data_IF_047290849865
#
_entry.id   IF_047290849865
#
_cell.length_a   1.000
_cell.length_b   1.000
_cell.length_c   1.000
_cell.angle_alpha   90.00
_cell.angle_beta   90.00
_cell.angle_gamma   90.00
#
_symmetry.space_group_name_H-M   'P 1'
#
loop_
_entity.id
_entity.type
_entity.pdbx_description
1 polymer ?
#
# COMPACT_ATOMS: atom_id res chain seq x y z
N UNK A 1 -13.49 -31.65 12.70
CA UNK A 1 -12.25 -31.82 13.74
C UNK A 1 -11.08 -30.22 13.13
N UNK A 2 -10.95 -29.31 13.74
CA UNK A 2 -10.27 -28.57 13.62
C UNK A 2 -8.59 -28.33 12.92
N UNK A 3 -8.46 -27.93 11.65
CA UNK A 3 -7.26 -27.52 11.41
C UNK A 3 -6.28 -26.71 12.33
N UNK A 4 -5.13 -26.83 12.84
CA UNK A 4 -4.06 -26.27 13.41
C UNK A 4 -3.39 -25.21 12.67
N UNK A 5 -3.57 -25.46 11.32
CA UNK A 5 -3.20 -24.59 9.72
C UNK A 5 -3.24 -22.90 10.06
N UNK A 6 -2.86 -22.15 9.94
CA UNK A 6 -2.70 -20.54 9.98
C UNK A 6 -3.56 -20.38 8.50
N UNK A 7 -4.07 -19.27 8.56
CA UNK A 7 -5.21 -18.55 7.63
C UNK A 7 -4.07 -17.98 6.42
N UNK A 8 -4.46 -17.68 5.95
CA UNK A 8 -3.77 -16.62 4.68
C UNK A 8 -2.96 -15.35 5.86
N UNK A 9 -4.28 -14.76 6.28
CA UNK A 9 -3.94 -13.56 7.08
C UNK A 9 -2.53 -13.73 7.89
N UNK A 10 -2.91 -14.63 8.80
CA UNK A 10 -2.37 -15.30 10.26
C UNK A 10 -0.72 -15.36 9.60
N UNK A 11 -0.61 -16.04 8.57
CA UNK A 11 0.60 -16.32 7.86
C UNK A 11 1.13 -14.84 7.08
N UNK A 12 0.70 -14.12 6.44
CA UNK A 12 0.81 -12.55 6.17
C UNK A 12 1.63 -11.97 7.62
N UNK A 13 0.90 -11.66 8.62
CA UNK A 13 0.86 -11.19 9.35
C UNK A 13 2.47 -11.63 10.63
N UNK A 14 2.42 -13.10 10.35
CA UNK A 14 4.09 -13.54 10.41
C UNK A 14 5.00 -12.81 10.22
N UNK A 15 4.90 -13.46 8.57
CA UNK A 15 5.63 -12.98 7.76
C UNK A 15 6.06 -11.30 7.97
N UNK A 16 5.12 -10.28 7.67
CA UNK A 16 5.22 -9.45 8.21
C UNK A 16 5.89 -8.79 9.47
N UNK A 17 5.78 -9.37 10.07
CA UNK A 17 6.75 -9.14 11.60
C UNK A 17 8.00 -9.53 11.28
N UNK A 18 8.67 -10.59 10.89
CA UNK A 18 9.80 -10.89 10.99
C UNK A 18 10.95 -10.20 9.57
N UNK A 19 9.72 -9.37 8.66
CA UNK A 19 10.26 -8.64 7.84
C UNK A 19 10.27 -6.95 8.48
N UNK A 20 9.98 -6.85 8.82
CA UNK A 20 9.79 -5.53 10.00
C UNK A 20 10.82 -6.13 10.77
N UNK A 21 11.04 -6.54 11.86
CA UNK A 21 12.10 -6.33 12.71
C UNK A 21 13.69 -6.54 11.44
N UNK A 22 13.52 -7.70 10.38
CA UNK A 22 15.21 -7.52 10.04
C UNK A 22 15.04 -6.30 9.24
N UNK A 23 13.82 -5.41 8.84
CA UNK A 23 14.40 -4.14 8.42
C UNK A 23 14.18 -2.73 9.57
N UNK A 24 14.14 -3.27 10.48
CA UNK A 24 14.26 -1.96 11.79
C UNK A 24 16.15 -2.39 12.01
N UNK A 25 16.44 -3.68 11.88
CA UNK A 25 18.02 -4.15 12.16
C UNK A 25 18.86 -3.26 11.18
N UNK A 26 18.31 -3.34 9.88
CA UNK A 26 19.22 -2.71 8.74
C UNK A 26 19.19 -1.66 8.51
N UNK A 27 17.98 -0.38 9.07
CA UNK A 27 17.86 1.02 8.74
C UNK A 27 17.04 1.38 9.96
N UNK A 28 17.49 1.56 11.06
CA UNK A 28 16.64 1.93 11.99
C UNK A 28 15.88 3.47 11.78
N UNK A 29 14.68 3.72 12.34
CA UNK A 29 13.99 4.60 12.17
C UNK A 29 14.95 6.03 12.34
N UNK A 30 15.45 5.97 13.63
CA UNK A 30 16.20 6.96 13.73
C UNK A 30 17.05 7.64 12.59
N UNK A 31 17.39 6.57 11.69
CA UNK A 31 18.80 7.02 10.50
C UNK A 31 17.62 7.55 9.57
N UNK A 32 16.79 7.11 9.77
CA UNK A 32 15.76 7.82 8.07
C UNK A 32 15.09 8.76 8.77
N UNK A 33 14.65 9.34 9.81
CA UNK A 33 13.46 10.54 10.16
C UNK A 33 14.31 11.87 10.16
N UNK A 34 15.93 11.84 10.12
CA UNK A 34 16.49 13.11 9.77
C UNK A 34 16.26 13.23 8.00
N UNK A 35 15.80 12.46 7.41
CA UNK A 35 15.86 12.77 5.57
C UNK A 35 14.51 12.66 5.37
N UNK A 36 13.49 12.40 6.22
CA UNK A 36 12.24 13.02 6.43
C UNK A 36 11.60 14.07 6.06
N UNK A 37 10.48 14.40 5.20
CA UNK A 37 9.95 16.03 5.02
C UNK A 37 8.45 15.31 5.12
N UNK A 38 7.82 16.14 5.84
CA UNK A 38 6.22 16.45 6.39
C UNK A 38 5.40 16.25 4.87
N UNK A 39 4.46 15.49 4.37
CA UNK A 39 4.16 15.61 3.25
C UNK A 39 3.40 17.23 3.21
N UNK A 40 3.31 17.43 2.12
CA UNK A 40 2.44 19.11 1.77
C UNK A 40 1.11 18.64 1.06
N UNK A 41 1.15 17.50 0.86
CA UNK A 41 -0.15 16.50 0.22
C UNK A 41 -1.63 17.06 1.74
N UNK A 42 -2.57 16.55 1.22
CA UNK A 42 -3.77 16.68 1.85
C UNK A 42 -5.20 15.71 1.78
N UNK A 43 -4.78 14.56 2.11
CA UNK A 43 -5.24 13.21 2.17
C UNK A 43 -6.67 13.19 2.73
N UNK A 44 -7.10 13.99 3.65
CA UNK A 44 -8.25 14.02 4.61
C UNK A 44 -8.96 15.20 3.91
N UNK A 45 -8.48 16.47 3.68
CA UNK A 45 -9.37 17.86 2.57
C UNK A 45 -9.28 17.02 1.47
N UNK A 46 -8.92 16.39 0.70
CA UNK A 46 -9.01 16.20 -0.69
C UNK A 46 -10.20 15.05 -0.89
N UNK A 47 -10.34 13.94 0.53
CA UNK A 47 -11.51 13.30 0.46
C UNK A 47 -12.61 13.35 0.94
N UNK A 48 -12.30 14.61 1.87
CA UNK A 48 -13.67 15.71 2.09
C UNK A 48 -14.18 16.37 1.39
N UNK A 49 -13.56 16.43 0.20
CA UNK A 49 -14.60 17.88 -1.09
C UNK A 49 -15.72 16.54 -2.07
N UNK A 50 -15.09 15.24 -1.44
CA UNK A 50 -16.27 14.26 -1.80
C UNK A 50 -17.97 14.55 -1.50
N UNK A 51 -18.51 14.70 -2.53
CA UNK A 51 -20.22 14.24 -2.28
C UNK A 51 -20.90 13.24 -2.71
N UNK A 52 -22.31 13.41 -2.76
CA UNK A 52 -23.23 12.49 -3.37
C UNK A 52 -22.82 12.56 -5.13
N UNK A 53 -22.76 13.84 -5.63
CA UNK A 53 -23.01 14.02 -6.84
C UNK A 53 -21.45 13.69 -7.42
N UNK A 54 -20.48 13.86 -6.50
CA UNK A 54 -19.23 13.97 -7.40
C UNK A 54 -18.05 13.25 -6.05
N UNK A 55 -18.00 12.13 -5.94
CA UNK A 55 -17.31 11.44 -5.06
C UNK A 55 -16.35 11.62 -5.31
N UNK A 56 -15.61 11.27 -4.06
CA UNK A 56 -14.04 11.34 -4.18
C UNK A 56 -13.56 9.54 -4.50
N UNK A 57 -12.62 9.53 -4.97
CA UNK A 57 -12.37 7.98 -5.45
C UNK A 57 -10.52 7.82 -4.91
N UNK A 58 -10.50 6.82 -4.17
CA UNK A 58 -9.41 6.71 -3.92
C UNK A 58 -9.20 5.27 -5.00
N UNK A 59 -7.47 5.52 -5.35
CA UNK A 59 -7.69 4.61 -7.06
C UNK A 59 -6.12 3.77 -6.38
N UNK A 60 -6.57 2.22 -6.41
CA UNK A 60 -5.51 1.34 -5.73
C UNK A 60 -4.83 1.03 -7.14
N UNK A 61 -3.03 1.21 -6.70
CA UNK A 61 -1.99 0.66 -7.66
C UNK A 61 -1.69 -1.49 -6.62
N UNK A 62 -2.27 -1.92 -7.71
CA UNK A 62 -1.67 -3.54 -7.54
C UNK A 62 -1.29 -3.92 -8.59
N UNK A 63 -0.19 -4.72 -7.66
CA UNK A 63 0.24 -6.28 -8.60
C UNK A 63 0.10 -6.97 -8.72
N UNK A 64 -0.21 -7.58 -7.92
CA UNK A 64 -0.52 -8.99 -7.02
C UNK A 64 -1.64 -8.88 -6.37
N UNK A 65 -1.95 -9.95 -5.17
CA UNK A 65 -2.63 -9.81 -4.16
C UNK A 65 -2.76 -11.62 -3.60
N UNK A 66 -2.93 -11.81 -2.52
CA UNK A 66 -2.96 -12.97 -1.63
C UNK A 66 -3.99 -14.05 -1.82
N UNK A 67 -5.18 -13.47 -3.04
CA UNK A 67 -5.96 -14.54 -2.88
C UNK A 67 -5.56 -14.89 -4.73
N UNK A 68 -5.30 -13.87 -5.41
CA UNK A 68 -5.10 -13.93 -6.88
C UNK A 68 -4.08 -14.22 -7.82
N UNK A 69 -2.65 -14.26 -6.48
CA UNK A 69 -1.43 -13.85 -6.66
C UNK A 69 -0.90 -13.02 -7.22
N UNK A 70 -0.03 -12.83 -8.96
CA UNK A 70 0.26 -12.25 -9.91
C UNK A 70 -1.07 -11.82 -10.64
N UNK A 71 -1.36 -10.38 -10.51
CA UNK A 71 -2.32 -9.90 -11.34
C UNK A 71 -2.25 -9.21 -12.61
N UNK A 72 -0.72 -8.48 -13.33
CA UNK A 72 -0.22 -7.98 -13.89
C UNK A 72 1.47 -7.68 -13.57
N UNK A 73 1.85 -8.61 -14.67
CA UNK A 73 3.16 -8.96 -14.99
C UNK A 73 4.00 -7.78 -15.48
N UNK A 74 3.37 -6.95 -16.31
CA UNK A 74 3.67 -5.45 -16.24
C UNK A 74 3.37 -4.62 -15.92
N UNK A 75 4.19 -4.12 -14.43
CA UNK A 75 3.38 -3.17 -13.68
C UNK A 75 4.79 -1.93 -14.07
N UNK A 76 4.10 -0.40 -14.43
CA UNK A 76 5.17 0.82 -14.41
C UNK A 76 4.01 1.89 -13.71
N UNK A 77 4.53 1.16 -12.37
CA UNK A 77 3.48 2.48 -11.62
C UNK A 77 3.45 3.95 -12.09
N UNK A 78 4.83 3.96 -12.39
CA UNK A 78 4.64 6.49 -12.78
C UNK A 78 3.60 6.23 -13.79
N UNK A 79 3.49 4.89 -14.82
CA UNK A 79 2.43 4.96 -15.93
C UNK A 79 1.49 4.94 -15.18
N UNK A 80 0.81 4.32 -14.64
CA UNK A 80 -0.43 4.07 -13.87
C UNK A 80 -0.68 5.24 -13.04
N UNK A 81 0.04 5.55 -11.98
CA UNK A 81 -0.25 7.25 -11.38
C UNK A 81 -0.19 8.21 -12.29
N UNK A 82 0.93 8.61 -13.75
CA UNK A 82 0.35 9.44 -14.51
C UNK A 82 -1.18 9.44 -15.09
N UNK A 83 -1.64 8.28 -15.06
CA UNK A 83 -3.21 8.34 -15.64
C UNK A 83 -4.30 8.57 -14.14
N UNK A 84 -3.85 8.00 -13.22
CA UNK A 84 -4.79 8.08 -12.08
C UNK A 84 -5.19 9.58 -11.52
N UNK A 85 -3.52 10.29 -11.36
CA UNK A 85 -3.33 11.58 -10.96
C UNK A 85 -4.46 12.63 -11.55
N UNK A 86 -5.37 12.27 -12.49
CA UNK A 86 -5.91 12.97 -13.16
C UNK A 86 -7.93 12.90 -12.68
N UNK A 87 -7.72 11.83 -12.10
CA UNK A 87 -8.91 10.95 -11.27
C UNK A 87 -9.45 10.77 -9.61
N UNK A 88 -8.03 10.38 -9.51
CA UNK A 88 -8.22 10.33 -8.07
C UNK A 88 -8.06 11.22 -7.05
N UNK A 89 -8.32 11.66 -6.14
CA UNK A 89 -8.78 12.23 -5.01
C UNK A 89 -7.32 11.73 -3.89
N UNK A 90 -6.92 10.50 -3.89
CA UNK A 90 -5.91 9.93 -3.33
C UNK A 90 -5.54 8.52 -4.12
N UNK A 91 -4.69 8.06 -4.09
CA UNK A 91 -3.60 7.12 -4.78
C UNK A 91 -3.41 6.31 -3.96
N UNK A 92 -3.72 4.93 -3.80
CA UNK A 92 -3.03 3.78 -2.49
C UNK A 92 -2.31 2.67 -3.39
N UNK A 93 -1.00 2.74 -3.06
CA UNK A 93 0.34 2.26 -3.73
C UNK A 93 0.86 0.71 -2.41
N UNK A 94 0.30 -0.45 -3.14
CA UNK A 94 0.59 -1.69 -2.13
C UNK A 94 2.22 -1.97 -2.81
N UNK A 95 2.99 -2.16 -1.44
CA UNK A 95 3.97 -1.58 -1.35
C UNK A 95 4.92 -3.61 -0.79
N UNK A 96 4.27 -4.47 -0.69
CA UNK A 96 4.29 -5.49 -0.42
C UNK A 96 5.44 -6.12 -1.32
N UNK A 97 5.96 -6.98 -0.80
CA UNK A 97 7.60 -7.36 -1.89
C UNK A 97 6.82 -8.74 -2.05
N UNK A 98 5.97 -9.86 -1.15
CA UNK A 98 5.81 -11.21 -1.20
C UNK A 98 4.68 -10.86 -1.94
N UNK A 99 3.41 -10.25 -1.37
CA UNK A 99 2.34 -10.64 -1.34
C UNK A 99 1.99 -9.43 -2.06
#
# INVERSE_FOLDING_TARGET
MQTNQPTILQKIVQDKAIWVENKQKKLPLEQILPHIKPSDRHFYAELAKGSHNQPAYILECKKASPSKGLIRAEFDLDAIANVYKHYASAISVLTDEQY
#
